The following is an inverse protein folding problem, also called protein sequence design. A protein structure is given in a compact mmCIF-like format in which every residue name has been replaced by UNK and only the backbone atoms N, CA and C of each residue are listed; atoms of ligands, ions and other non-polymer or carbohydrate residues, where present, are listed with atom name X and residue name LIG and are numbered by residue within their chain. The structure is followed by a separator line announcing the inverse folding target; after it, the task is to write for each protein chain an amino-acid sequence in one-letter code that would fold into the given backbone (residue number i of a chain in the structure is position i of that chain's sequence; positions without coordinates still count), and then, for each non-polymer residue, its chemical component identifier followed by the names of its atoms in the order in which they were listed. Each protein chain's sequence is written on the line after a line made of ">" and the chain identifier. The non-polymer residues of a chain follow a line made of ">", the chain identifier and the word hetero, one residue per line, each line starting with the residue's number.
data_IF_620739156355
#
_entry.id   IF_620739156355
#
_cell.length_a   1.000
_cell.length_b   1.000
_cell.length_c   1.000
_cell.angle_alpha   90.00
_cell.angle_beta   90.00
_cell.angle_gamma   90.00
#
_symmetry.space_group_name_H-M   'P 1'
#
loop_
_entity.id
_entity.type
_entity.pdbx_description
1 polymer ?
#
# COMPACT_ATOMS: atom_id res chain seq x y z
N UNK A 1 -7.43 -12.32 -15.37
CA UNK A 1 -7.40 -11.29 -15.52
C UNK A 1 -7.96 -10.50 -15.51
N UNK A 2 -7.54 -9.74 -14.55
CA UNK A 2 -8.25 -7.89 -14.47
C UNK A 2 -9.64 -8.08 -14.03
N UNK A 3 -10.35 -8.87 -13.08
CA UNK A 3 -12.23 -8.22 -12.62
C UNK A 3 -11.83 -7.19 -11.79
N UNK A 4 -10.36 -6.92 -11.67
CA UNK A 4 -10.50 -5.80 -10.39
C UNK A 4 -10.76 -4.32 -11.13
N UNK A 5 -11.14 -3.63 -12.41
CA UNK A 5 -11.67 -2.73 -12.90
C UNK A 5 -13.01 -2.55 -13.64
N UNK A 6 -13.56 -3.40 -13.44
CA UNK A 6 -14.61 -3.73 -14.46
C UNK A 6 -16.18 -3.13 -13.63
N UNK A 7 -16.37 -3.17 -12.50
CA UNK A 7 -17.57 -2.50 -11.63
C UNK A 7 -17.66 -1.34 -11.26
N UNK A 8 -16.67 -0.88 -10.88
CA UNK A 8 -16.59 0.50 -9.72
C UNK A 8 -16.28 1.23 -10.68
N UNK A 9 -17.15 2.18 -11.43
CA UNK A 9 -17.25 3.28 -12.58
C UNK A 9 -17.27 4.28 -11.59
N UNK A 10 -16.80 4.96 -10.61
CA UNK A 10 -17.09 6.62 -10.34
C UNK A 10 -17.81 7.39 -11.15
N UNK A 11 -18.53 8.38 -10.88
CA UNK A 11 -19.05 9.50 -11.73
C UNK A 11 -17.74 9.86 -12.66
N UNK A 12 -17.75 10.18 -13.86
CA UNK A 12 -16.28 10.72 -14.71
C UNK A 12 -17.21 12.00 -14.57
N UNK A 13 -16.39 13.37 -14.14
CA UNK A 13 -16.55 14.61 -14.64
C UNK A 13 -16.64 15.24 -15.69
N UNK A 14 -17.83 15.84 -16.37
CA UNK A 14 -17.93 16.24 -17.77
C UNK A 14 -16.37 17.02 -18.15
N UNK A 15 -15.55 17.37 -17.19
CA UNK A 15 -14.68 18.45 -17.12
C UNK A 15 -13.25 17.99 -17.50
N UNK A 16 -12.84 16.45 -17.56
CA UNK A 16 -11.90 16.23 -17.39
C UNK A 16 -10.84 16.05 -17.14
N UNK A 17 -11.16 16.79 -15.71
CA UNK A 17 -9.60 16.25 -14.97
C UNK A 17 -9.70 15.12 -14.04
N UNK A 18 -8.44 15.15 -14.15
CA UNK A 18 -8.62 13.34 -13.24
C UNK A 18 -8.40 13.83 -11.74
N UNK A 19 -9.74 12.99 -11.27
CA UNK A 19 -10.21 12.76 -9.87
C UNK A 19 -9.26 12.52 -8.82
N UNK A 20 -8.03 12.48 -8.97
CA UNK A 20 -7.26 11.68 -8.51
C UNK A 20 -6.45 12.74 -7.18
N UNK A 21 -6.51 13.67 -7.74
CA UNK A 21 -6.03 14.82 -6.74
C UNK A 21 -7.01 16.04 -6.11
N UNK A 22 -8.41 15.84 -6.49
CA UNK A 22 -9.30 16.63 -5.73
C UNK A 22 -9.45 16.80 -4.49
N UNK A 23 -9.57 18.09 -3.93
CA UNK A 23 -9.85 18.54 -2.38
C UNK A 23 -11.49 17.85 -2.12
N UNK A 24 -12.27 17.09 -2.97
CA UNK A 24 -13.45 16.49 -2.69
C UNK A 24 -13.71 15.36 -2.85
N UNK A 25 -12.21 14.33 -2.64
CA UNK A 25 -12.40 12.79 -2.49
C UNK A 25 -12.12 13.31 -0.71
N UNK A 26 -13.00 13.73 0.03
CA UNK A 26 -12.94 14.53 1.35
C UNK A 26 -12.72 13.27 2.37
N UNK A 27 -13.60 11.94 1.76
CA UNK A 27 -13.86 10.79 2.47
C UNK A 27 -12.66 9.24 1.97
N UNK A 28 -11.85 10.04 1.05
CA UNK A 28 -11.27 8.89 0.01
C UNK A 28 -11.72 7.77 -0.76
N UNK A 29 -13.25 7.94 -1.10
CA UNK A 29 -14.13 7.10 -1.67
C UNK A 29 -13.57 6.37 -2.68
N UNK A 30 -12.89 7.45 -3.80
CA UNK A 30 -12.49 7.13 -5.09
C UNK A 30 -11.24 5.97 -4.65
N UNK A 31 -10.29 6.32 -3.89
CA UNK A 31 -9.02 5.76 -3.29
C UNK A 31 -9.53 4.30 -3.27
N UNK A 32 -10.13 4.65 -1.95
CA UNK A 32 -10.65 2.99 -0.93
C UNK A 32 -11.10 1.88 -2.25
N UNK A 33 -12.39 2.69 -2.96
CA UNK A 33 -13.14 1.75 -4.11
C UNK A 33 -12.21 1.21 -5.10
N UNK A 34 -10.93 2.36 -6.03
CA UNK A 34 -10.67 2.21 -7.03
C UNK A 34 -9.23 1.13 -6.50
N UNK A 35 -8.64 1.38 -5.84
CA UNK A 35 -7.24 0.58 -5.43
C UNK A 35 -7.17 -0.39 -3.79
N UNK A 36 -8.09 -0.04 -2.93
CA UNK A 36 -8.12 -0.90 -1.82
C UNK A 36 -8.09 -1.69 -1.94
N UNK A 37 -9.04 -2.86 -2.82
CA UNK A 37 -8.61 -3.95 -2.71
C UNK A 37 -7.46 -4.91 -3.74
N UNK A 38 -7.04 -4.06 -4.48
CA UNK A 38 -5.28 -4.70 -5.02
C UNK A 38 -4.47 -4.35 -4.25
N UNK A 39 -3.79 -3.06 -3.64
CA UNK A 39 -3.27 -2.90 -2.00
C UNK A 39 -3.48 -3.67 -1.14
N UNK A 40 -4.88 -4.19 -0.64
CA UNK A 40 -5.14 -5.17 0.45
C UNK A 40 -4.47 -6.48 0.20
N UNK A 41 -4.50 -7.05 -1.47
CA UNK A 41 -3.76 -8.44 -1.98
C UNK A 41 -2.59 -8.19 -2.15
N UNK A 42 -2.11 -7.19 -2.27
CA UNK A 42 -0.53 -7.05 -1.82
C UNK A 42 0.11 -6.98 -0.67
N UNK A 43 -0.38 -6.23 0.07
CA UNK A 43 -0.16 -6.04 1.87
C UNK A 43 -0.49 -7.71 2.50
N UNK A 44 -1.36 -8.30 2.30
CA UNK A 44 -1.89 -9.40 2.25
C UNK A 44 -0.20 -10.72 1.95
N UNK A 45 -0.13 -10.47 1.29
CA UNK A 45 0.54 -11.32 0.40
C UNK A 45 2.48 -10.97 0.69
N UNK A 46 2.92 -9.74 1.42
CA UNK A 46 4.23 -8.92 1.94
C UNK A 46 3.82 -9.64 3.70
N UNK A 47 2.43 -9.57 3.95
CA UNK A 47 2.42 -10.17 5.03
C UNK A 47 2.58 -12.00 5.85
N UNK A 48 1.64 -12.45 4.28
CA UNK A 48 2.53 -13.91 4.09
C UNK A 48 3.98 -14.31 4.24
N UNK A 49 4.95 -13.35 3.13
CA UNK A 49 6.06 -13.63 3.10
C UNK A 49 7.05 -12.94 4.37
N UNK A 50 6.67 -12.54 5.37
CA UNK A 50 6.97 -11.67 6.46
C UNK A 50 7.06 -12.84 7.53
N UNK A 51 6.06 -13.45 7.22
CA UNK A 51 5.61 -14.45 8.42
C UNK A 51 5.94 -15.80 8.05
N UNK A 52 6.11 -16.39 7.31
CA UNK A 52 6.63 -17.36 6.33
C UNK A 52 8.41 -17.58 6.25
N UNK A 53 8.77 -16.55 5.66
CA UNK A 53 10.13 -16.28 5.65
C UNK A 53 10.61 -16.78 3.61
N UNK A 54 11.59 -18.19 4.47
CA UNK A 54 12.20 -18.94 3.34
C UNK A 54 11.14 -19.93 2.88
N UNK A 55 10.16 -20.23 4.07
CA UNK A 55 9.32 -21.28 4.02
C UNK A 55 8.49 -20.75 2.47
N UNK A 56 8.17 -19.44 2.64
CA UNK A 56 6.95 -18.87 1.23
C UNK A 56 8.54 -19.08 0.08
N UNK A 57 8.09 -19.95 -1.24
CA UNK A 57 8.44 -19.79 -2.39
C UNK A 57 8.41 -18.23 -2.92
N UNK A 58 7.80 -17.54 -2.82
CA UNK A 58 7.85 -16.17 -3.66
C UNK A 58 9.13 -15.55 -3.58
N UNK A 59 9.10 -15.09 -4.25
CA UNK A 59 10.69 -14.24 -4.55
C UNK A 59 10.44 -12.69 -4.89
N UNK A 60 9.39 -12.90 -5.93
CA UNK A 60 9.13 -11.63 -6.87
C UNK A 60 7.48 -12.01 -7.29
N UNK A 61 6.71 -10.66 -7.28
CA UNK A 61 5.65 -10.87 -8.08
C UNK A 61 5.44 -9.76 -8.77
N UNK A 62 4.83 -10.07 -10.01
CA UNK A 62 4.79 -9.05 -11.11
C UNK A 62 3.22 -9.10 -11.71
N UNK A 63 2.98 -7.48 -11.39
CA UNK A 63 1.71 -7.43 -12.03
C UNK A 63 1.71 -6.13 -13.25
N UNK A 64 1.28 -6.77 -14.41
CA UNK A 64 1.16 -5.75 -15.48
C UNK A 64 -0.51 -4.95 -15.28
N UNK A 65 -0.31 -3.86 -15.62
CA UNK A 65 -1.37 -3.10 -15.46
C UNK A 65 -1.37 -1.71 -16.56
N UNK A 66 -1.69 -0.72 -16.18
CA UNK A 66 -2.26 0.81 -17.46
C UNK A 66 -1.36 1.37 -16.45
N UNK A 67 -1.25 2.82 -16.59
CA UNK A 67 -1.20 3.98 -16.30
C UNK A 67 -2.14 4.55 -15.07
N UNK A 68 -3.37 4.39 -15.15
CA UNK A 68 -4.27 4.34 -14.37
C UNK A 68 -4.30 4.31 -13.03
N UNK A 69 -3.76 2.49 -13.14
CA UNK A 69 -3.56 2.01 -12.08
C UNK A 69 -2.05 2.24 -11.00
N UNK A 70 -0.97 2.87 -11.71
CA UNK A 70 0.09 3.44 -11.74
C UNK A 70 -0.03 4.77 -10.77
N UNK A 71 -0.95 5.82 -11.36
CA UNK A 71 -1.77 6.90 -10.68
C UNK A 71 -2.57 6.61 -9.93
N UNK A 72 -3.36 6.17 -9.92
CA UNK A 72 -4.52 5.38 -8.50
C UNK A 72 -3.60 5.09 -7.34
N UNK A 73 -2.73 4.16 -7.33
CA UNK A 73 -1.33 3.45 -6.48
C UNK A 73 -1.02 4.63 -5.79
N UNK A 74 -0.62 5.52 -6.75
CA UNK A 74 0.26 6.77 -6.23
C UNK A 74 -0.31 7.54 -5.14
N UNK A 75 -1.59 7.61 -5.61
CA UNK A 75 -2.93 8.51 -5.37
C UNK A 75 -3.29 7.79 -4.23
N UNK A 76 -3.81 6.85 -3.98
CA UNK A 76 -3.90 6.28 -2.69
C UNK A 76 -3.13 6.22 -1.42
N UNK A 77 -1.47 6.20 -1.88
CA UNK A 77 -0.71 6.72 -0.95
C UNK A 77 -0.12 7.74 -0.70
N UNK A 78 -0.72 8.74 -1.04
CA UNK A 78 -0.51 10.35 -1.13
C UNK A 78 0.96 10.82 -1.23
N UNK A 79 1.28 10.25 -2.50
CA UNK A 79 2.72 9.94 -2.84
C UNK A 79 2.93 10.74 -4.89
N UNK A 80 1.39 10.96 -5.15
CA UNK A 80 1.48 11.12 -6.50
C UNK A 80 1.49 12.70 -6.92
N UNK A 81 2.70 12.76 -7.67
CA UNK A 81 3.36 14.09 -8.42
C UNK A 81 2.27 14.98 -9.05
N UNK A 82 1.01 14.72 -9.53
CA UNK A 82 0.52 15.23 -10.46
C UNK A 82 0.72 14.92 -11.70
N UNK A 83 1.94 14.33 -12.06
CA UNK A 83 2.50 14.40 -13.60
C UNK A 83 1.83 12.93 -13.81
N UNK A 84 0.95 12.67 -15.14
CA UNK A 84 0.61 11.13 -15.58
C UNK A 84 2.22 10.34 -15.70
N UNK A 85 1.70 9.04 -15.24
CA UNK A 85 2.87 8.16 -15.30
C UNK A 85 3.31 7.89 -16.82
N UNK A 86 4.19 7.71 -17.58
CA UNK A 86 5.15 7.68 -18.18
C UNK A 86 4.81 6.35 -18.78
N UNK A 87 5.31 6.13 -20.22
CA UNK A 87 5.69 4.97 -20.88
C UNK A 87 6.48 3.82 -20.11
N UNK A 88 6.14 2.65 -19.68
CA UNK A 88 7.47 1.72 -19.03
C UNK A 88 7.50 2.38 -17.63
N UNK A 89 7.03 2.78 -16.96
CA UNK A 89 6.44 3.71 -15.33
C UNK A 89 6.26 2.19 -14.54
N UNK A 90 6.60 2.18 -13.55
CA UNK A 90 6.55 1.14 -12.98
C UNK A 90 6.66 1.49 -11.28
N UNK A 91 5.74 0.64 -10.64
CA UNK A 91 5.72 0.95 -8.89
C UNK A 91 6.68 -0.42 -8.64
N UNK A 92 7.98 -0.39 -7.59
CA UNK A 92 8.36 -1.31 -7.23
C UNK A 92 7.54 -1.94 -4.98
N UNK A 93 7.38 -2.67 -4.27
CA UNK A 93 7.60 -2.59 -3.52
C UNK A 93 8.03 -3.88 -2.47
N UNK A 94 8.87 -3.24 -2.19
CA UNK A 94 10.31 -4.27 -1.33
C UNK A 94 9.79 -4.65 0.00
N UNK A 95 9.96 -5.84 0.26
CA UNK A 95 9.82 -6.42 1.67
C UNK A 95 11.34 -6.36 2.27
N UNK A 96 12.12 -5.89 3.32
CA UNK A 96 12.98 -6.46 4.11
C UNK A 96 12.62 -6.78 5.29
N UNK A 97 13.66 -7.75 5.80
CA UNK A 97 13.91 -7.70 7.70
C UNK A 97 14.53 -6.93 7.98
N UNK A 98 14.51 -6.70 9.26
CA UNK A 98 15.51 -6.38 10.13
C UNK A 98 16.35 -7.93 10.83
N UNK A 99 17.73 -7.37 10.24
CA UNK A 99 18.59 -8.79 10.71
C UNK A 99 19.26 -7.63 11.86
N UNK A 100 18.22 -7.52 13.32
CA UNK A 100 19.17 -7.15 14.18
C UNK A 100 20.25 -8.32 14.59
N UNK A 101 21.84 -7.97 14.31
CA UNK A 101 22.47 -8.46 14.92
C UNK A 101 22.58 -8.10 16.18
N UNK A 102 22.51 -9.60 17.17
CA UNK A 102 22.52 -9.53 18.60
C UNK A 102 24.09 -8.92 18.64
N UNK A 103 24.21 -7.19 19.05
CA UNK A 103 25.61 -6.66 19.70
C UNK A 103 25.77 -7.52 20.58
N UNK A 104 27.57 -8.68 20.36
CA UNK A 104 27.54 -9.30 20.94
C UNK A 104 28.44 -8.18 22.48
N UNK A 105 27.75 -7.98 22.98
CA UNK A 105 28.40 -7.55 24.52
C UNK A 105 28.31 -8.89 25.64
N UNK A 106 28.90 -9.21 26.18
CA UNK A 106 28.96 -10.21 27.11
C UNK A 106 27.75 -9.85 28.02
N UNK A 107 27.18 -8.75 28.40
CA UNK A 107 26.61 -8.53 29.37
C UNK A 107 25.17 -8.41 29.15
N UNK A 108 24.30 -8.64 27.56
CA UNK A 108 23.49 -8.91 26.80
C UNK A 108 23.07 -10.27 26.82
N UNK A 109 24.01 -11.07 27.25
CA UNK A 109 23.56 -12.75 27.17
C UNK A 109 22.35 -12.71 27.95
N UNK A 110 22.24 -12.21 29.30
CA UNK A 110 21.89 -12.45 30.37
C UNK A 110 20.12 -11.57 30.41
N UNK A 111 20.90 -10.46 29.79
CA UNK A 111 18.72 -9.67 29.48
C UNK A 111 18.38 -10.06 28.63
N UNK A 112 18.91 -11.36 27.41
CA UNK A 112 18.01 -11.96 26.50
C UNK A 112 17.00 -13.15 27.00
N UNK A 113 17.69 -13.35 28.21
CA UNK A 113 16.86 -14.83 28.60
C UNK A 113 15.55 -14.48 29.67
N UNK A 114 15.50 -12.70 30.17
CA UNK A 114 14.33 -12.50 30.51
C UNK A 114 12.89 -12.01 29.74
N UNK A 115 13.84 -11.13 28.18
CA UNK A 115 12.81 -10.51 27.27
C UNK A 115 12.25 -11.33 26.64
N UNK A 116 10.77 -10.76 26.05
CA UNK A 116 10.10 -11.63 24.94
C UNK A 116 10.98 -11.47 23.58
N UNK A 117 11.50 -12.32 22.84
CA UNK A 117 12.20 -12.16 21.54
C UNK A 117 11.23 -11.35 20.91
N UNK A 118 12.04 -10.00 20.60
CA UNK A 118 11.12 -8.96 19.56
C UNK A 118 10.81 -9.73 18.49
N UNK A 119 10.15 -10.41 17.80
CA UNK A 119 9.87 -10.75 16.23
C UNK A 119 10.68 -9.80 15.48
N UNK A 120 11.32 -10.11 14.41
CA UNK A 120 12.17 -9.37 13.56
C UNK A 120 11.40 -8.45 13.18
N UNK A 121 11.41 -6.97 13.13
CA UNK A 121 11.27 -6.36 12.37
C UNK A 121 10.95 -6.17 10.76
N UNK A 122 10.04 -6.19 10.29
CA UNK A 122 9.64 -5.98 8.42
C UNK A 122 9.44 -4.45 8.11
N UNK A 123 10.24 -4.27 7.25
CA UNK A 123 9.98 -2.74 6.50
C UNK A 123 9.22 -3.04 4.88
N UNK A 124 8.70 -2.06 4.58
CA UNK A 124 8.22 -2.19 3.49
C UNK A 124 9.21 -0.72 2.21
N UNK A 125 9.53 -0.71 1.59
CA UNK A 125 9.92 0.48 0.56
C UNK A 125 9.27 0.46 -0.46
N UNK A 126 8.86 1.68 -1.41
CA UNK A 126 7.98 1.66 -2.00
C UNK A 126 8.91 2.52 -2.95
N UNK A 127 8.83 2.45 -4.67
CA UNK A 127 9.72 2.85 -5.26
C UNK A 127 8.66 3.34 -6.47
N UNK A 128 9.15 4.13 -7.21
CA UNK A 128 8.51 4.88 -8.38
C UNK A 128 9.77 5.04 -9.20
N UNK A 129 9.68 4.31 -10.72
CA UNK A 129 10.75 4.67 -11.41
C UNK A 129 12.03 4.29 -11.29
N UNK A 130 12.18 3.80 -9.67
CA UNK A 130 13.99 3.46 -9.08
C UNK A 130 13.88 4.64 -8.10
N UNK A 131 13.13 5.68 -8.01
CA UNK A 131 12.99 6.28 -6.87
C UNK A 131 12.40 6.21 -5.89
N UNK A 132 12.91 6.50 -5.01
CA UNK A 132 12.49 5.54 -3.49
C UNK A 132 11.49 6.86 -2.69
N UNK A 133 10.20 6.60 -2.75
CA UNK A 133 9.58 7.37 -2.27
C UNK A 133 8.34 6.81 -0.64
N UNK A 134 8.77 8.59 -0.17
CA UNK A 134 8.30 8.30 1.22
C UNK A 134 6.68 8.50 1.37
N UNK A 135 5.96 7.79 1.80
CA UNK A 135 4.65 7.51 1.91
C UNK A 135 4.21 8.20 3.51
N UNK A 136 3.42 9.77 3.00
CA UNK A 136 3.48 9.99 4.02
C UNK A 136 2.84 9.83 5.37
N UNK A 137 1.67 8.60 5.43
CA UNK A 137 1.42 7.86 7.04
C UNK A 137 2.64 7.04 7.94
N UNK A 138 4.08 6.64 6.69
CA UNK A 138 4.93 6.29 7.56
C UNK A 138 5.95 7.71 8.15
N UNK A 139 5.62 8.59 7.86
CA UNK A 139 6.46 9.47 8.69
C UNK A 139 6.39 9.75 9.72
N UNK A 140 5.28 9.38 10.28
CA UNK A 140 4.96 9.62 11.97
C UNK A 140 5.81 8.77 12.73
N UNK A 141 6.15 8.97 13.94
CA UNK A 141 7.38 8.39 14.54
C UNK A 141 6.86 7.17 15.40
N UNK A 142 7.65 6.28 15.12
CA UNK A 142 7.53 4.75 15.19
C UNK A 142 7.21 4.05 13.92
N UNK A 143 6.78 4.85 12.58
CA UNK A 143 6.03 4.27 11.85
C UNK A 143 7.33 3.62 10.26
N UNK A 144 8.39 4.09 10.59
CA UNK A 144 9.30 4.22 9.92
C UNK A 144 10.69 3.62 10.61
N UNK A 145 11.46 2.94 9.58
CA UNK A 145 12.64 2.65 10.28
C UNK A 145 13.73 3.97 11.08
N UNK A 146 14.31 3.76 11.85
CA UNK A 146 14.87 5.16 12.24
C UNK A 146 15.91 6.23 11.60
N UNK A 147 15.19 7.52 11.14
CA UNK A 147 16.56 7.93 9.91
C UNK A 147 16.38 7.76 8.60
N UNK A 148 15.19 7.10 8.46
CA UNK A 148 14.84 6.57 6.66
C UNK A 148 14.11 6.65 6.90
N UNK A 149 13.14 7.31 6.40
CA UNK A 149 11.39 7.51 6.40
C UNK A 149 10.79 6.85 5.44
N UNK A 150 11.78 6.20 4.47
CA UNK A 150 11.50 5.56 3.01
C UNK A 150 11.01 4.60 3.19
N UNK A 151 11.40 3.95 4.35
CA UNK A 151 11.22 1.88 5.07
C UNK A 151 10.11 2.31 5.84
N UNK A 152 8.90 2.13 5.56
CA UNK A 152 7.76 2.20 6.35
C UNK A 152 7.67 0.81 7.25
N UNK A 153 7.70 0.53 8.25
CA UNK A 153 7.19 -0.45 9.02
C UNK A 153 6.08 -1.24 8.36
N UNK A 154 5.82 -2.58 8.42
CA UNK A 154 5.27 -3.61 7.75
C UNK A 154 4.11 -3.04 8.38
N UNK A 155 3.87 -2.87 9.47
CA UNK A 155 2.76 -2.41 10.59
C UNK A 155 1.69 -1.33 10.29
N UNK A 156 2.69 -0.33 10.21
CA UNK A 156 2.25 1.14 9.68
C UNK A 156 1.61 1.00 8.20
N UNK A 157 2.47 0.15 7.26
CA UNK A 157 2.09 -0.13 6.00
C UNK A 157 0.33 -0.89 6.09
N UNK A 158 0.49 -1.83 6.59
CA UNK A 158 -0.73 -2.52 6.80
C UNK A 158 -2.24 -1.99 7.58
N UNK A 159 -1.72 -0.83 8.42
CA UNK A 159 -2.70 -0.12 9.02
C UNK A 159 -3.32 1.00 7.55
N UNK A 160 -2.20 1.27 7.16
CA UNK A 160 -2.74 2.09 6.18
C UNK A 160 -3.27 1.83 4.95
N UNK A 161 -3.31 0.56 4.53
CA UNK A 161 -4.09 -0.09 3.44
C UNK A 161 -5.23 -0.64 4.10
N UNK A 162 -5.22 -0.75 5.58
CA UNK A 162 -7.00 -1.28 6.06
C UNK A 162 -7.42 -0.19 6.16
N UNK A 163 -7.04 1.62 6.10
CA UNK A 163 -7.75 2.67 6.49
C UNK A 163 -8.20 2.73 4.32
N UNK A 164 -7.73 1.84 3.63
CA UNK A 164 -8.25 2.28 2.44
C UNK A 164 -8.82 1.20 2.03
N UNK A 165 -9.01 -0.37 2.38
CA UNK A 165 -9.65 -0.95 2.04
C UNK A 165 -11.22 -0.90 2.44
N UNK A 166 -12.10 -1.24 2.01
CA UNK A 166 -13.73 -1.36 1.62
C UNK A 166 -14.36 -2.30 2.76
N UNK A 167 -14.99 -2.09 3.53
CA UNK A 167 -15.81 -3.79 4.17
C UNK A 167 -16.41 -4.62 3.41
N UNK A 168 -17.08 -3.82 2.60
CA UNK A 168 -17.86 -4.69 1.72
C UNK A 168 -17.79 -4.00 0.44
N UNK A 169 -16.80 -4.06 -0.52
CA UNK A 169 -16.62 -3.29 -2.12
C UNK A 169 -17.78 -3.25 -2.94
N UNK A 170 -18.55 -4.35 -2.65
CA UNK A 170 -20.14 -4.58 -3.47
C UNK A 170 -21.08 -3.47 -3.19
N UNK A 171 -21.05 -3.40 -2.01
CA UNK A 171 -22.32 -2.86 -1.25
C UNK A 171 -21.54 -1.35 -1.54
N UNK A 172 -20.47 -0.80 -1.09
CA UNK A 172 -19.65 0.64 -1.51
C UNK A 172 -19.68 0.80 -2.55
N UNK A 173 -19.60 0.33 -3.71
CA UNK A 173 -19.13 0.17 -5.08
C UNK A 173 -21.18 0.68 -6.21
N UNK A 174 -22.01 0.33 -5.53
CA UNK A 174 -23.21 1.10 -5.48
C UNK A 174 -23.78 2.44 -5.91
N UNK A 175 -23.64 2.97 -7.26
CA UNK A 175 -23.50 4.48 -6.91
C UNK A 175 -25.17 4.53 -6.49
N UNK A 176 -25.00 5.81 -5.31
CA UNK A 176 -25.65 6.44 -5.37
C UNK A 176 -26.51 7.38 -5.89
N UNK A 177 -27.94 6.64 -6.10
CA UNK A 177 -28.41 7.99 -6.71
C UNK A 177 -29.56 7.44 -8.35
N UNK A 178 -29.03 6.92 -8.47
CA UNK A 178 -30.30 5.99 -9.86
C UNK A 178 -31.09 5.24 -9.57
N UNK A 179 -32.57 5.52 -9.07
CA UNK A 179 -33.46 5.10 -9.49
C UNK A 179 -33.22 4.90 -10.66
N UNK A 180 -33.20 3.56 -11.34
CA UNK A 180 -33.40 3.03 -12.29
C UNK A 180 -34.94 2.66 -12.16
N UNK A 181 -35.88 3.34 -12.64
CA UNK A 181 -36.89 2.80 -12.85
C UNK A 181 -36.78 2.52 -14.17
N UNK A 182 -36.76 1.13 -14.08
CA UNK A 182 -37.03 -0.01 -15.47
C UNK A 182 -38.70 0.15 -15.21
N UNK A 183 -38.84 0.81 -16.69
CA UNK A 183 -40.29 1.20 -17.20
C UNK A 183 -40.10 -0.16 -18.99
#
# INVERSE_FOLDING_TARGET
>A
MNEWFSGCKPPIPLDGEPRLTRPSDKNQEYRRLAMGPLLHDLQKKLARKASLGSKDPSKILIHSTHDTALAGISSALDVFDNRWPTFTASITFELFKDSLQPTQGFLNGLRQVFLPSERPRHYVRMRYQNKDMTIPYCTLEGNHLPGAPEFCTLKAFQERIRELTPEDWDAECVPQGRNITIS
#
